data_IF_492097492560
#
_entry.id   IF_492097492560
#
_cell.length_a   1.000
_cell.length_b   1.000
_cell.length_c   1.000
_cell.angle_alpha   90.00
_cell.angle_beta   90.00
_cell.angle_gamma   90.00
#
_symmetry.space_group_name_H-M   'P 1'
#
loop_
_entity.id
_entity.type
_entity.pdbx_description
1 polymer ?
#
# COMPACT_ATOMS: atom_id res chain seq x y z
N UNK A 1 -17.38 7.51 15.83
CA UNK A 1 -19.00 6.91 16.29
C UNK A 1 -18.67 5.48 16.45
N UNK A 2 -18.76 4.72 16.82
CA UNK A 2 -18.97 3.48 17.02
C UNK A 2 -20.57 3.28 15.68
N UNK A 3 -19.91 1.84 15.37
CA UNK A 3 -21.60 1.42 14.53
C UNK A 3 -22.35 0.77 15.24
N UNK A 4 -22.78 0.45 16.23
CA UNK A 4 -23.37 0.04 17.09
C UNK A 4 -24.00 1.47 17.73
N UNK A 5 -23.50 2.69 18.09
CA UNK A 5 -24.31 4.01 17.94
C UNK A 5 -25.18 4.11 17.52
N UNK A 6 -24.89 3.96 16.34
CA UNK A 6 -26.11 4.56 14.78
C UNK A 6 -26.77 3.77 14.32
N UNK A 7 -26.32 2.09 14.77
CA UNK A 7 -27.95 1.21 14.64
C UNK A 7 -28.68 1.26 15.38
N UNK A 8 -28.33 2.07 17.04
CA UNK A 8 -29.13 2.34 18.14
C UNK A 8 -30.35 3.03 17.91
N UNK A 9 -29.39 4.72 17.26
CA UNK A 9 -30.53 5.56 17.25
C UNK A 9 -30.77 5.83 15.85
N UNK A 10 -30.76 4.38 14.98
CA UNK A 10 -31.74 4.54 14.12
C UNK A 10 -30.81 5.12 12.62
N UNK A 11 -30.08 6.16 12.82
CA UNK A 11 -29.30 6.41 11.54
C UNK A 11 -28.24 5.88 11.00
N UNK A 12 -29.17 5.33 9.61
CA UNK A 12 -28.46 4.45 9.09
C UNK A 12 -27.50 5.39 7.80
N UNK A 13 -28.03 6.48 7.79
CA UNK A 13 -27.42 7.65 6.90
C UNK A 13 -26.02 7.62 7.30
N UNK A 14 -25.95 8.26 8.72
CA UNK A 14 -24.61 8.53 9.29
C UNK A 14 -23.80 6.94 9.05
N UNK A 15 -24.26 5.73 9.41
CA UNK A 15 -23.69 4.59 9.38
C UNK A 15 -23.37 4.50 7.57
N UNK A 16 -24.07 4.18 7.13
CA UNK A 16 -23.51 4.70 5.13
C UNK A 16 -22.44 5.52 4.88
N UNK A 17 -22.31 6.62 5.47
CA UNK A 17 -21.41 7.80 5.41
C UNK A 17 -20.06 7.25 6.09
N UNK A 18 -20.20 7.00 6.90
CA UNK A 18 -18.50 6.78 7.48
C UNK A 18 -18.18 5.16 6.92
N UNK A 19 -18.69 4.41 6.36
CA UNK A 19 -18.40 2.89 5.97
C UNK A 19 -18.34 3.44 4.38
N UNK A 20 -19.01 4.24 3.98
CA UNK A 20 -18.57 4.82 2.49
C UNK A 20 -17.66 5.38 2.14
N UNK A 21 -17.00 6.08 3.46
CA UNK A 21 -15.86 7.41 3.17
C UNK A 21 -14.95 6.22 3.73
N UNK A 22 -14.78 5.15 4.55
CA UNK A 22 -13.32 4.11 4.65
C UNK A 22 -13.30 3.18 3.64
N UNK A 23 -14.63 3.04 2.69
CA UNK A 23 -14.25 2.66 1.64
C UNK A 23 -13.62 3.52 0.59
N UNK A 24 -14.02 4.36 -0.02
CA UNK A 24 -13.61 5.67 -0.75
C UNK A 24 -12.50 5.70 -0.42
N UNK A 25 -11.72 6.08 0.48
CA UNK A 25 -10.50 6.01 1.17
C UNK A 25 -9.13 4.97 0.50
N UNK A 26 -9.95 4.33 0.84
CA UNK A 26 -9.31 2.82 0.75
C UNK A 26 -9.16 2.33 -0.55
N UNK A 27 -10.36 2.77 -0.97
CA UNK A 27 -9.80 2.68 -2.96
C UNK A 27 -8.91 3.50 -3.60
N UNK A 28 -9.29 4.80 -3.62
CA UNK A 28 -8.20 6.25 -3.82
C UNK A 28 -7.10 5.69 -3.31
N UNK A 29 -6.51 5.11 -2.05
CA UNK A 29 -5.13 4.59 -2.01
C UNK A 29 -4.91 3.31 -3.06
N UNK A 30 -4.99 2.05 -3.01
CA UNK A 30 -5.11 1.55 -3.80
C UNK A 30 -4.63 1.76 -5.09
N UNK A 31 -5.49 2.38 -5.65
CA UNK A 31 -5.48 2.54 -6.97
C UNK A 31 -4.16 4.12 -7.07
N UNK A 32 -4.01 4.57 -6.43
CA UNK A 32 -2.35 5.68 -6.45
C UNK A 32 -1.40 4.81 -6.11
N UNK A 33 -1.76 3.58 -5.08
CA UNK A 33 -0.27 2.96 -5.22
C UNK A 33 -0.47 1.93 -6.53
N UNK A 34 -1.40 1.39 -6.93
CA UNK A 34 -1.47 0.42 -8.08
C UNK A 34 -0.06 1.14 -9.04
N UNK A 35 -0.94 2.70 -9.60
CA UNK A 35 0.03 3.31 -10.55
C UNK A 35 1.22 3.62 -10.40
N UNK A 36 1.86 3.64 -8.81
CA UNK A 36 3.34 4.20 -8.81
C UNK A 36 3.78 2.88 -8.44
N UNK A 37 3.70 2.02 -7.96
CA UNK A 37 4.26 0.54 -8.16
C UNK A 37 4.59 0.26 -9.55
N UNK A 38 3.33 0.13 -10.44
CA UNK A 38 3.59 0.17 -12.40
C UNK A 38 4.90 0.87 -12.71
N UNK A 39 4.82 2.02 -12.26
CA UNK A 39 5.81 2.98 -12.95
C UNK A 39 7.24 2.69 -12.42
N UNK A 40 6.96 2.42 -10.64
CA UNK A 40 8.49 2.01 -10.06
C UNK A 40 9.28 0.41 -10.48
N UNK A 41 8.16 -0.81 -10.88
CA UNK A 41 8.61 -1.47 -11.38
C UNK A 41 9.11 -1.60 -12.63
N UNK A 42 8.54 -0.84 -13.71
CA UNK A 42 9.31 -0.25 -15.07
C UNK A 42 10.69 0.46 -15.05
N UNK A 43 10.74 0.91 -14.12
CA UNK A 43 11.50 1.80 -13.87
C UNK A 43 12.91 0.93 -13.50
N UNK A 44 13.09 0.46 -11.93
CA UNK A 44 13.54 -0.25 -11.70
C UNK A 44 13.72 -1.33 -12.33
N UNK A 45 13.02 -1.81 -12.77
CA UNK A 45 12.85 -3.23 -13.69
C UNK A 45 14.12 -2.94 -14.92
N UNK A 46 14.20 -1.87 -15.48
CA UNK A 46 14.55 -1.28 -16.83
C UNK A 46 16.28 -0.84 -16.61
N UNK A 47 16.01 -0.80 -15.29
CA UNK A 47 17.82 -0.13 -14.57
C UNK A 47 18.45 -1.37 -14.18
N UNK A 48 17.63 -2.30 -13.53
CA UNK A 48 17.97 -3.71 -13.02
C UNK A 48 18.70 -4.21 -14.48
N UNK A 49 18.02 -4.62 -15.55
CA UNK A 49 18.40 -4.98 -16.52
C UNK A 49 19.53 -4.21 -17.55
N UNK A 50 19.29 -2.87 -17.52
CA UNK A 50 20.71 -2.62 -18.19
C UNK A 50 21.88 -2.44 -17.36
N UNK A 51 22.13 -2.57 -16.09
CA UNK A 51 22.88 -3.22 -15.00
C UNK A 51 23.54 -4.41 -15.49
N UNK A 52 22.36 -5.35 -15.63
CA UNK A 52 22.55 -6.79 -15.84
C UNK A 52 23.76 -7.37 -17.12
N UNK A 53 22.89 -6.71 -18.40
CA UNK A 53 23.81 -6.25 -19.89
C UNK A 53 24.56 -5.37 -19.76
N UNK A 54 25.18 -4.85 -18.78
CA UNK A 54 26.18 -4.17 -18.70
C UNK A 54 27.67 -5.13 -18.11
N UNK A 55 27.39 -5.55 -16.63
CA UNK A 55 27.74 -6.60 -15.60
C UNK A 55 28.30 -7.85 -16.48
N UNK A 56 27.11 -8.32 -17.35
CA UNK A 56 27.40 -9.56 -18.22
C UNK A 56 28.69 -9.35 -19.26
N UNK A 57 28.71 -8.04 -20.32
CA UNK A 57 29.52 -7.59 -21.09
C UNK A 57 31.17 -7.50 -20.37
N UNK A 58 30.95 -7.23 -18.40
CA UNK A 58 32.65 -7.12 -18.37
C UNK A 58 32.58 -5.65 -18.24
N UNK A 59 31.60 -5.24 -18.79
CA UNK A 59 32.00 -3.39 -18.71
C UNK A 59 32.08 -2.91 -17.17
N UNK A 60 31.09 -3.48 -16.49
CA UNK A 60 30.93 -2.78 -15.03
C UNK A 60 30.66 -4.04 -14.15
N UNK A 61 31.21 -3.98 -12.92
CA UNK A 61 30.91 -4.79 -11.42
C UNK A 61 30.13 -4.02 -10.79
N UNK A 62 29.15 -4.43 -10.29
CA UNK A 62 28.00 -4.52 -9.76
C UNK A 62 27.95 -4.81 -8.16
N UNK A 63 28.55 -3.94 -7.42
CA UNK A 63 28.55 -3.85 -5.79
C UNK A 63 27.02 -4.02 -5.07
N UNK A 64 26.82 -5.20 -5.39
CA UNK A 64 24.98 -5.69 -4.48
C UNK A 64 25.16 -5.64 -2.95
N UNK A 65 26.45 -5.57 -1.93
CA UNK A 65 26.46 -5.36 -0.64
C UNK A 65 25.86 -3.89 -0.84
N UNK A 66 26.74 -2.78 -1.65
CA UNK A 66 25.95 -1.40 -1.42
C UNK A 66 24.24 -1.23 -1.79
N UNK A 67 23.53 -2.17 -2.38
CA UNK A 67 22.35 -2.15 -3.07
C UNK A 67 21.87 -3.22 -1.48
N UNK A 68 22.31 -3.91 -0.22
CA UNK A 68 21.84 -4.43 0.99
C UNK A 68 21.63 -3.36 1.67
N UNK A 69 22.34 -2.38 1.87
CA UNK A 69 22.26 -0.92 3.00
C UNK A 69 20.94 -0.35 2.44
N UNK A 70 21.06 -0.44 0.59
CA UNK A 70 19.88 0.29 0.40
C UNK A 70 18.63 -0.07 0.41
N UNK A 71 18.22 -1.66 0.42
CA UNK A 71 17.05 -2.27 0.18
C UNK A 71 16.32 -2.33 1.78
N UNK A 72 17.47 -2.72 3.16
CA UNK A 72 17.18 -2.55 4.32
C UNK A 72 17.12 -1.29 5.00
N UNK A 73 17.21 0.30 4.57
CA UNK A 73 17.21 1.21 4.52
C UNK A 73 15.72 1.61 4.67
N UNK A 74 14.87 1.05 3.34
CA UNK A 74 13.96 1.43 2.96
C UNK A 74 12.94 0.38 3.37
N UNK A 75 13.22 -0.90 4.18
CA UNK A 75 12.51 -1.94 4.51
C UNK A 75 12.48 -1.23 6.56
N UNK A 76 13.64 -0.60 6.96
CA UNK A 76 13.63 -0.15 8.23
C UNK A 76 12.79 0.89 8.09
N UNK A 77 12.40 1.61 7.26
CA UNK A 77 11.31 2.99 7.24
C UNK A 77 10.35 2.48 6.72
N UNK A 78 10.14 1.49 6.64
CA UNK A 78 8.29 1.57 5.81
C UNK A 78 8.11 0.54 7.16
N UNK A 79 8.65 -0.67 7.99
CA UNK A 79 8.18 -1.33 9.06
C UNK A 79 7.49 -0.50 10.03
N UNK A 80 7.95 0.35 10.90
CA UNK A 80 7.69 1.38 11.70
C UNK A 80 5.90 1.89 11.38
N UNK A 81 5.33 2.47 10.19
CA UNK A 81 4.22 2.40 9.65
C UNK A 81 3.68 1.37 9.37
N UNK A 82 4.25 0.66 9.30
CA UNK A 82 3.35 -1.31 8.84
C UNK A 82 2.56 -1.31 10.50
N UNK A 83 3.24 -1.54 11.41
CA UNK A 83 3.10 -0.85 12.97
C UNK A 83 1.95 -0.23 13.11
N UNK A 84 1.31 0.77 12.67
CA UNK A 84 0.69 1.57 12.78
C UNK A 84 -0.76 1.28 12.52
N UNK A 85 -0.53 0.95 10.90
CA UNK A 85 -1.86 -0.13 10.03
C UNK A 85 -1.81 -1.42 11.01
N UNK A 86 -1.43 -2.06 11.20
CA UNK A 86 -2.00 -3.54 12.20
C UNK A 86 -2.70 -2.70 13.26
N UNK A 87 -2.22 -1.51 14.22
CA UNK A 87 -3.19 -1.16 15.46
C UNK A 87 -4.70 -0.48 14.72
N UNK A 88 -4.43 0.24 13.70
CA UNK A 88 -5.41 0.43 13.19
C UNK A 88 -6.35 -0.33 12.92
N UNK A 89 -6.13 -1.20 12.22
CA UNK A 89 -7.17 -2.85 11.62
C UNK A 89 -7.51 -3.21 12.96
N UNK A 90 -6.58 -3.69 13.81
CA UNK A 90 -7.21 -4.16 14.99
C UNK A 90 -8.00 -3.47 15.66
N UNK A 91 -8.56 -2.26 16.01
CA UNK A 91 -8.91 -1.09 16.81
C UNK A 91 -9.84 -0.66 16.15
N UNK A 92 -10.24 -0.70 14.99
CA UNK A 92 -11.06 -0.78 14.29
C UNK A 92 -11.55 -1.83 12.82
N UNK A 93 -11.93 -3.24 13.51
CA UNK A 93 -12.14 -3.84 12.71
C UNK A 93 -12.80 -3.90 11.38
N UNK A 94 -14.16 -3.03 11.62
CA UNK A 94 -15.27 -3.02 10.60
C UNK A 94 -14.88 -1.75 9.27
N UNK A 95 -14.55 -0.56 10.09
CA UNK A 95 -14.37 0.37 9.23
C UNK A 95 -12.78 0.09 8.22
N UNK A 96 -12.01 -0.87 8.90
CA UNK A 96 -10.50 -1.26 8.44
C UNK A 96 -10.88 -2.49 6.92
N UNK A 97 -11.87 -3.40 7.61
CA UNK A 97 -12.44 -4.50 6.84
C UNK A 97 -13.06 -3.25 5.46
N UNK A 98 -13.86 -2.42 5.29
CA UNK A 98 -14.63 -1.77 4.66
C UNK A 98 -13.68 -0.90 3.26
N UNK A 99 -12.33 -0.35 4.64
CA UNK A 99 -11.73 0.26 3.81
C UNK A 99 -10.54 -0.82 3.01
N UNK A 100 -10.43 -1.89 3.64
CA UNK A 100 -9.57 -3.22 2.72
C UNK A 100 -10.33 -3.42 1.41
N UNK A 101 -11.37 -3.18 1.68
CA UNK A 101 -11.99 -4.04 0.45
C UNK A 101 -12.39 -2.80 -0.66
N UNK A 102 -12.28 -1.56 0.04
CA UNK A 102 -11.82 -0.43 -1.12
C UNK A 102 -10.55 -0.84 -1.78
N UNK A 103 -9.87 -0.85 -1.09
CA UNK A 103 -8.33 -0.71 -0.89
C UNK A 103 -8.08 -1.94 -2.02
N UNK A 104 -8.94 -3.15 -1.88
CA UNK A 104 -8.38 -4.40 -2.96
C UNK A 104 -8.74 -4.28 -4.15
N UNK A 105 -10.09 -3.30 -4.07
CA UNK A 105 -11.03 -3.06 -5.57
C UNK A 105 -9.86 -2.02 -6.38
N UNK A 106 -10.04 -1.30 -5.61
CA UNK A 106 -8.92 -0.21 -6.47
C UNK A 106 -7.26 -0.90 -6.87
N UNK A 107 -6.68 -1.40 -6.11
CA UNK A 107 -5.51 -2.25 -6.72
C UNK A 107 -5.45 -3.74 -7.85
N UNK A 108 -7.15 -4.13 -7.79
CA UNK A 108 -7.64 -4.91 -8.77
C UNK A 108 -8.23 -4.25 -10.14
N UNK A 109 -8.82 -2.99 -10.02
CA UNK A 109 -9.07 -2.27 -11.25
C UNK A 109 -8.60 -2.52 -12.23
N UNK A 110 -8.48 -3.17 -13.34
CA UNK A 110 -7.42 -3.19 -14.53
C UNK A 110 -6.72 -1.86 -15.36
#
# INVERSE_FOLDING_TARGET
>A
MDPQQSIETGNWVALAAYMGFSFFVGFAIGFAVKTFLKIMFFVVGTILLVLFVLQYNGMIDVNWASFEGSYNALIAWISPHLGGLKNFITANLSSAAMAGMGLFLGLRRR
#
